data_IF_645464227243
#
_entry.id   IF_645464227243
#
_cell.length_a   1.000
_cell.length_b   1.000
_cell.length_c   1.000
_cell.angle_alpha   90.00
_cell.angle_beta   90.00
_cell.angle_gamma   90.00
#
_symmetry.space_group_name_H-M   'P 1'
#
loop_
_entity.id
_entity.type
_entity.pdbx_description
1 polymer ?
#
# COMPACT_ATOMS: atom_id res chain seq x y z
N UNK A 1 37.21 -18.62 -18.97
CA UNK A 1 35.92 -19.39 -18.66
C UNK A 1 35.64 -19.11 -17.41
N UNK A 2 33.73 -18.85 -17.86
CA UNK A 2 32.69 -18.55 -16.73
C UNK A 2 32.90 -16.91 -16.29
N UNK A 3 32.22 -16.33 -17.16
CA UNK A 3 31.85 -14.95 -17.09
C UNK A 3 30.27 -15.12 -16.15
N UNK A 4 30.01 -14.59 -15.08
CA UNK A 4 29.29 -14.32 -14.47
C UNK A 4 28.06 -15.36 -13.27
N UNK A 5 28.66 -14.96 -12.35
CA UNK A 5 28.29 -15.25 -11.23
C UNK A 5 26.83 -14.19 -10.94
N UNK A 6 25.92 -14.38 -11.79
CA UNK A 6 24.96 -13.74 -12.20
C UNK A 6 23.87 -14.58 -11.26
N UNK A 7 24.41 -13.74 -9.51
CA UNK A 7 23.14 -13.85 -8.42
C UNK A 7 21.55 -13.19 -8.94
N UNK A 8 20.86 -14.29 -9.51
CA UNK A 8 18.97 -13.48 -9.90
C UNK A 8 18.44 -13.05 -8.53
N UNK A 9 19.24 -11.60 -8.26
CA UNK A 9 18.09 -11.27 -7.45
C UNK A 9 16.52 -11.51 -7.76
N UNK A 10 15.44 -11.79 -6.82
CA UNK A 10 14.57 -11.75 -6.87
C UNK A 10 13.66 -10.56 -8.23
N UNK A 11 13.45 -10.68 -9.16
CA UNK A 11 12.84 -8.97 -9.79
C UNK A 11 11.21 -9.22 -9.30
N UNK A 12 11.10 -8.25 -8.23
CA UNK A 12 10.53 -7.34 -6.94
C UNK A 12 10.49 -6.02 -8.06
N UNK A 13 10.93 -5.49 -8.85
CA UNK A 13 10.08 -4.24 -9.10
C UNK A 13 8.50 -3.76 -9.48
N UNK A 14 8.08 -5.09 -10.61
CA UNK A 14 6.63 -4.62 -10.04
C UNK A 14 6.35 -4.63 -8.35
N UNK A 15 7.01 -5.21 -7.38
CA UNK A 15 6.09 -5.38 -6.33
C UNK A 15 6.09 -3.55 -5.45
N UNK A 16 7.98 -3.35 -6.20
CA UNK A 16 8.31 -1.97 -5.74
C UNK A 16 7.50 -0.73 -6.73
N UNK A 17 7.21 -0.89 -7.63
CA UNK A 17 6.49 -0.63 -8.42
C UNK A 17 4.83 -0.20 -7.54
N UNK A 18 4.09 -1.12 -7.40
CA UNK A 18 2.90 -1.00 -7.26
C UNK A 18 2.85 -0.60 -5.45
N UNK A 19 3.89 -1.07 -4.63
CA UNK A 19 3.76 0.15 -3.42
C UNK A 19 3.98 1.47 -3.55
N UNK A 20 4.77 1.46 -4.69
CA UNK A 20 4.90 3.26 -4.60
C UNK A 20 3.26 3.71 -5.12
N UNK A 21 2.69 3.17 -6.14
CA UNK A 21 1.88 3.36 -7.19
C UNK A 21 0.74 3.52 -5.89
N UNK A 22 0.27 2.38 -5.21
CA UNK A 22 -0.48 2.60 -4.39
C UNK A 22 -0.19 3.40 -3.06
N UNK A 23 0.90 4.19 -2.75
CA UNK A 23 0.83 5.25 -1.26
C UNK A 23 0.60 6.38 -2.51
N UNK A 24 1.11 6.37 -3.60
CA UNK A 24 0.17 7.79 -4.51
C UNK A 24 -1.08 7.57 -4.59
N UNK A 25 -1.39 6.45 -4.94
CA UNK A 25 -3.17 6.56 -4.62
C UNK A 25 -3.78 6.89 -3.64
N UNK A 26 -3.32 6.60 -2.09
CA UNK A 26 -4.10 7.00 -0.97
C UNK A 26 -3.34 8.51 -0.41
N UNK A 27 -2.18 8.82 -1.16
CA UNK A 27 -2.14 10.31 -0.84
C UNK A 27 -3.47 11.50 -1.62
N UNK A 28 -3.17 10.65 -2.89
CA UNK A 28 -4.73 11.57 -3.67
C UNK A 28 -6.05 11.41 -3.16
N UNK A 29 -6.55 9.74 -2.56
CA UNK A 29 -7.79 9.71 -1.89
C UNK A 29 -7.65 10.91 -0.61
N UNK A 30 -6.61 11.13 0.07
CA UNK A 30 -6.78 11.62 1.28
C UNK A 30 -7.39 13.21 0.63
N UNK A 31 -6.31 13.40 -0.12
CA UNK A 31 -6.36 15.10 -0.71
C UNK A 31 -8.11 15.19 -1.45
N UNK A 32 -8.48 14.34 -1.51
CA UNK A 32 -9.96 14.14 -2.46
C UNK A 32 -10.79 14.04 -1.48
N UNK A 33 -10.57 13.49 -0.38
CA UNK A 33 -11.35 13.66 1.22
C UNK A 33 -11.40 14.90 1.48
N UNK A 34 -10.15 15.67 1.73
CA UNK A 34 -10.01 17.15 1.96
C UNK A 34 -10.53 18.00 1.25
N UNK A 35 -10.39 17.93 0.00
CA UNK A 35 -11.33 18.98 -0.86
C UNK A 35 -12.95 18.86 -0.50
N UNK A 36 -13.43 17.44 -0.37
CA UNK A 36 -14.78 16.83 -0.09
C UNK A 36 -15.42 17.99 0.93
N UNK A 37 -14.44 17.73 1.84
CA UNK A 37 -14.99 18.06 3.27
C UNK A 37 -15.22 20.04 3.15
N UNK A 38 -13.39 20.08 2.75
CA UNK A 38 -13.84 21.93 2.05
C UNK A 38 -15.43 22.38 1.75
N UNK A 39 -15.57 21.68 0.27
CA UNK A 39 -16.85 22.07 -0.29
C UNK A 39 -17.84 22.29 0.08
N UNK A 40 -18.23 20.83 0.90
CA UNK A 40 -19.64 21.02 1.98
C UNK A 40 -19.46 21.67 2.94
N UNK A 41 -18.10 21.95 4.08
CA UNK A 41 -18.34 23.07 5.15
C UNK A 41 -18.57 24.43 4.36
N UNK A 42 -18.31 24.72 3.30
CA UNK A 42 -18.39 25.92 2.39
C UNK A 42 -19.85 26.25 2.52
N UNK A 43 -20.14 24.87 1.47
CA UNK A 43 -21.84 25.30 1.17
C UNK A 43 -22.50 24.84 2.49
N UNK A 44 -22.49 24.45 3.38
CA UNK A 44 -23.39 24.63 5.05
C UNK A 44 -23.24 25.48 5.74
N UNK A 45 -22.26 26.17 5.21
CA UNK A 45 -21.97 27.80 5.63
C UNK A 45 -22.61 28.50 5.64
N UNK A 46 -23.42 28.68 3.77
CA UNK A 46 -24.03 29.71 3.48
C UNK A 46 -25.61 28.77 3.27
N UNK A 47 -26.06 27.34 3.19
CA UNK A 47 -26.95 26.91 2.96
C UNK A 47 -27.31 27.00 4.62
N UNK A 48 -28.45 27.91 4.92
CA UNK A 48 -29.01 27.57 6.09
C UNK A 48 -30.73 27.60 6.07
N UNK A 49 -31.30 27.00 6.51
CA UNK A 49 -33.16 26.42 6.69
C UNK A 49 -33.41 24.61 5.93
N UNK A 50 -34.23 24.90 5.42
CA UNK A 50 -34.68 23.39 5.12
C UNK A 50 -33.79 22.64 4.46
N UNK A 51 -33.55 21.23 4.47
CA UNK A 51 -32.56 20.05 4.07
C UNK A 51 -30.99 20.42 4.03
N UNK A 52 -30.62 21.54 5.19
CA UNK A 52 -29.20 22.07 5.41
C UNK A 52 -29.07 20.89 6.40
N UNK A 53 -29.85 20.41 7.06
CA UNK A 53 -29.53 19.27 8.14
C UNK A 53 -29.39 18.04 7.69
N UNK A 54 -30.30 17.15 6.89
CA UNK A 54 -30.10 16.41 5.78
C UNK A 54 -29.22 16.23 5.14
N UNK A 55 -29.19 17.29 4.24
CA UNK A 55 -27.65 17.44 3.76
C UNK A 55 -26.49 16.34 4.30
N UNK A 56 -25.92 17.68 5.90
CA UNK A 56 -25.04 17.33 6.69
C UNK A 56 -25.18 16.12 6.43
N UNK A 57 -26.11 15.37 6.98
CA UNK A 57 -25.88 13.79 7.32
C UNK A 57 -25.42 12.94 6.36
N UNK A 58 -25.99 13.41 5.23
CA UNK A 58 -25.47 12.45 3.71
C UNK A 58 -24.05 13.09 3.60
N UNK A 59 -23.56 14.36 3.78
CA UNK A 59 -21.82 14.55 3.99
C UNK A 59 -21.22 13.61 5.15
N UNK A 60 -21.39 13.49 6.17
CA UNK A 60 -21.33 12.70 7.38
C UNK A 60 -21.45 11.28 7.13
N UNK A 61 -22.29 10.92 6.45
CA UNK A 61 -22.39 9.27 5.69
C UNK A 61 -21.23 8.94 4.94
N UNK A 62 -21.07 9.69 3.92
CA UNK A 62 -20.50 9.72 2.45
C UNK A 62 -18.75 9.84 3.57
N UNK A 63 -18.70 10.63 4.38
CA UNK A 63 -17.05 10.16 4.90
C UNK A 63 -17.19 9.65 5.81
N UNK A 64 -17.77 8.85 6.35
CA UNK A 64 -17.26 7.45 7.19
C UNK A 64 -17.02 6.65 6.10
N UNK A 65 -18.07 6.55 5.13
CA UNK A 65 -17.90 5.21 3.77
C UNK A 65 -16.40 5.58 3.19
N UNK A 66 -16.44 6.61 2.87
CA UNK A 66 -14.67 6.94 2.30
C UNK A 66 -13.28 6.36 3.22
N UNK A 67 -13.77 6.80 4.79
CA UNK A 67 -12.85 6.26 5.74
C UNK A 67 -12.85 4.75 5.51
N UNK A 68 -13.73 3.98 5.80
CA UNK A 68 -13.62 2.73 5.67
C UNK A 68 -12.98 1.61 4.45
N UNK A 69 -12.81 2.37 3.09
CA UNK A 69 -12.08 2.47 1.91
C UNK A 69 -11.05 2.50 2.35
N UNK A 70 -10.61 3.88 2.94
CA UNK A 70 -9.18 4.14 3.49
C UNK A 70 -8.16 2.99 4.06
N UNK A 71 -9.19 2.51 5.13
CA UNK A 71 -8.50 1.67 5.52
C UNK A 71 -8.28 0.23 5.06
N UNK A 72 -9.33 -0.18 4.21
CA UNK A 72 -9.22 -0.97 3.17
C UNK A 72 -8.15 -1.30 2.51
N UNK A 73 -7.62 0.54 2.41
CA UNK A 73 -6.27 0.16 0.97
C UNK A 73 -4.77 0.27 2.01
N UNK A 74 -5.17 0.98 3.19
CA UNK A 74 -4.17 0.52 4.36
C UNK A 74 -3.68 -0.62 4.54
N UNK A 75 -4.41 -1.93 5.26
CA UNK A 75 -4.92 -3.40 5.30
C UNK A 75 -3.92 -4.02 4.29
N UNK A 76 -4.54 -3.36 2.86
CA UNK A 76 -3.76 -4.06 1.50
C UNK A 76 -2.54 -3.86 1.58
N UNK A 77 -2.09 -2.52 1.88
CA UNK A 77 -0.59 -2.01 1.19
C UNK A 77 -0.08 -2.82 2.49
N UNK A 78 0.15 -2.23 3.99
CA UNK A 78 0.67 -2.58 4.80
C UNK A 78 0.80 -4.02 5.33
N UNK A 79 -0.26 -4.95 4.82
CA UNK A 79 -0.10 -6.24 5.40
C UNK A 79 0.20 -7.09 4.09
N UNK A 80 -0.82 -7.67 2.73
CA UNK A 80 -0.29 -8.44 1.47
C UNK A 80 0.34 -7.82 1.20
N UNK A 81 0.79 -6.55 0.07
CA UNK A 81 1.71 -5.98 -0.49
C UNK A 81 3.52 -6.36 0.22
N UNK A 82 3.43 -5.43 1.17
CA UNK A 82 4.56 -5.51 1.98
C UNK A 82 5.33 -6.86 2.22
N UNK A 83 4.02 -7.63 2.79
CA UNK A 83 4.95 -9.27 3.17
C UNK A 83 5.35 -9.69 2.13
N UNK A 84 4.30 -9.66 1.03
CA UNK A 84 4.45 -10.56 -0.63
C UNK A 84 6.59 -10.27 -0.98
N UNK A 85 6.58 -8.76 -0.90
CA UNK A 85 8.22 -8.03 -0.76
C UNK A 85 9.13 -8.45 -0.11
N UNK A 86 8.57 -8.07 1.39
CA UNK A 86 9.69 -8.92 2.36
C UNK A 86 10.07 -10.21 2.04
N UNK A 87 8.68 -11.64 2.10
CA UNK A 87 9.20 -12.67 1.70
C UNK A 87 10.22 -12.83 0.29
N UNK A 88 10.21 -12.61 -0.29
CA UNK A 88 10.80 -12.24 -1.55
C UNK A 88 11.95 -11.88 -1.31
N UNK A 89 12.41 -10.77 -0.70
CA UNK A 89 13.31 -10.40 -0.50
C UNK A 89 14.64 -10.94 0.55
N UNK A 90 13.80 -11.70 1.43
CA UNK A 90 14.33 -12.81 2.46
C UNK A 90 14.81 -13.99 1.57
N UNK A 91 14.08 -14.50 0.84
CA UNK A 91 14.39 -16.12 -0.30
C UNK A 91 15.41 -15.18 -0.84
N UNK A 92 15.55 -14.18 -1.38
CA UNK A 92 17.12 -13.86 -2.27
C UNK A 92 17.70 -13.73 -1.31
N UNK A 93 17.67 -13.21 0.14
CA UNK A 93 18.72 -13.49 0.82
C UNK A 93 19.35 -14.80 1.19
N UNK A 94 18.69 -15.27 1.55
CA UNK A 94 18.98 -17.22 1.91
C UNK A 94 19.46 -17.55 0.69
N UNK A 95 18.86 -17.29 -0.37
CA UNK A 95 19.49 -18.23 -1.65
C UNK A 95 20.92 -17.67 -1.87
N UNK A 96 21.56 -16.42 -1.37
CA UNK A 96 22.62 -15.99 -1.91
C UNK A 96 23.26 -16.42 -0.97
N UNK A 97 22.94 -16.56 0.18
CA UNK A 97 23.46 -17.35 1.48
C UNK A 97 24.02 -18.67 1.07
N UNK A 98 22.74 -19.26 0.86
CA UNK A 98 23.23 -20.57 0.42
C UNK A 98 24.39 -21.13 -0.59
N UNK A 99 23.98 -19.85 -1.49
CA UNK A 99 25.33 -20.03 -2.47
C UNK A 99 26.92 -20.06 -2.56
N UNK A 100 27.00 -18.66 -1.41
CA UNK A 100 28.25 -18.56 -1.01
C UNK A 100 28.95 -19.67 -0.11
N UNK A 101 27.96 -20.24 0.50
CA UNK A 101 28.69 -21.72 1.28
C UNK A 101 27.57 -22.76 1.18
N UNK A 102 27.46 -23.51 -0.42
CA UNK A 102 26.71 -25.10 -0.47
C UNK A 102 26.61 -25.68 0.00
N UNK A 103 27.37 -25.90 1.18
CA UNK A 103 27.65 -27.40 1.86
C UNK A 103 27.62 -26.77 3.65
N UNK A 104 26.55 -27.27 4.52
CA UNK A 104 27.51 -27.63 5.60
C UNK A 104 25.89 -28.91 6.37
N UNK A 105 25.43 -29.48 5.71
CA UNK A 105 24.76 -30.46 5.85
C UNK A 105 24.50 -31.96 5.26
N UNK A 106 25.58 -31.87 4.11
CA UNK A 106 25.37 -33.25 3.29
C UNK A 106 27.05 -33.60 3.06
N UNK A 107 27.67 -33.95 3.90
CA UNK A 107 29.04 -34.43 4.15
C UNK A 107 29.50 -35.35 5.17
N UNK A 108 28.72 -35.80 6.44
CA UNK A 108 28.97 -36.54 7.47
C UNK A 108 28.42 -37.95 7.46
N UNK A 109 29.64 -38.66 6.78
CA UNK A 109 29.62 -40.22 7.07
C UNK A 109 29.27 -40.77 8.45
#
# INVERSE_FOLDING_TARGET
>A
MADGNHIRCADIEKLVQFEKDSQVAKTDFDNIIKEFKRINEALLGKWQGAGANQYRKEVEHILEKIGSVGEVLDAINEGAVKSARDAYLQLDADLAAFNENPTSEEGGN
#
